data_IF_804129254264
#
_entry.id   IF_804129254264
#
_cell.length_a   1.000
_cell.length_b   1.000
_cell.length_c   1.000
_cell.angle_alpha   90.00
_cell.angle_beta   90.00
_cell.angle_gamma   90.00
#
_symmetry.space_group_name_H-M   'P 1'
#
loop_
_entity.id
_entity.type
_entity.pdbx_description
1 polymer ?
#
# COMPACT_ATOMS: atom_id res chain seq x y z
N UNK A 1 -18.72 -1.24 31.66
CA UNK A 1 -18.03 -1.70 30.24
C UNK A 1 -16.79 -0.66 30.31
N UNK A 2 -16.22 -1.35 29.56
CA UNK A 2 -14.83 -0.39 29.04
C UNK A 2 -14.85 -0.23 27.25
N UNK A 3 -15.42 -1.12 26.45
CA UNK A 3 -15.41 -1.52 25.99
C UNK A 3 -16.80 -0.37 25.02
N UNK A 4 -15.92 -0.11 23.73
CA UNK A 4 -17.43 0.91 22.77
C UNK A 4 -17.94 -0.58 22.28
N UNK A 5 -19.23 -0.03 22.21
CA UNK A 5 -20.39 -0.87 20.92
C UNK A 5 -20.67 -0.58 19.72
N UNK A 6 -20.11 1.04 19.38
CA UNK A 6 -20.54 1.66 17.89
C UNK A 6 -19.17 2.05 17.40
N UNK A 7 -19.10 1.65 16.12
CA UNK A 7 -17.40 2.11 15.92
C UNK A 7 -17.89 2.27 14.22
N UNK A 8 -17.10 2.99 13.58
CA UNK A 8 -17.15 3.32 12.11
C UNK A 8 -16.46 2.72 11.20
N UNK A 9 -16.94 2.28 10.23
CA UNK A 9 -16.32 1.61 9.20
C UNK A 9 -15.40 1.10 8.97
N UNK A 10 -14.48 2.25 9.70
CA UNK A 10 -12.75 1.81 9.50
C UNK A 10 -12.46 1.84 10.83
N UNK A 11 -12.80 1.95 11.75
CA UNK A 11 -12.32 1.46 13.30
C UNK A 11 -12.77 0.00 13.51
N UNK A 12 -13.64 -0.45 12.84
CA UNK A 12 -14.38 -2.09 12.75
C UNK A 12 -13.38 -2.78 11.48
N UNK A 13 -12.88 -2.25 10.24
CA UNK A 13 -11.85 -2.72 9.58
C UNK A 13 -10.91 -2.67 10.43
N UNK A 14 -9.74 -1.93 11.21
CA UNK A 14 -8.61 -1.68 12.24
C UNK A 14 -8.82 -3.34 13.07
N UNK A 15 -10.02 -3.29 13.82
CA UNK A 15 -10.41 -4.24 14.86
C UNK A 15 -10.47 -6.01 13.75
N UNK A 16 -11.12 -5.93 12.68
CA UNK A 16 -11.40 -6.97 12.33
C UNK A 16 -9.56 -7.84 11.76
N UNK A 17 -8.91 -7.03 11.43
CA UNK A 17 -7.63 -7.35 10.76
C UNK A 17 -6.99 -7.98 11.94
N UNK A 18 -6.94 -7.06 13.23
CA UNK A 18 -6.05 -7.70 14.09
C UNK A 18 -6.86 -9.10 14.79
N UNK A 19 -8.32 -8.90 14.77
CA UNK A 19 -8.67 -10.70 14.92
C UNK A 19 -8.14 -11.77 13.77
N UNK A 20 -8.38 -11.29 12.34
CA UNK A 20 -7.56 -11.80 11.76
C UNK A 20 -6.31 -12.77 12.04
N UNK A 21 -5.12 -11.34 12.54
CA UNK A 21 -3.99 -11.72 12.76
C UNK A 21 -3.85 -12.86 13.83
N UNK A 22 -4.69 -11.97 15.30
CA UNK A 22 -4.96 -13.09 16.21
C UNK A 22 -5.60 -14.38 16.26
N UNK A 23 -5.99 -14.83 15.19
CA UNK A 23 -6.41 -16.18 14.83
C UNK A 23 -5.65 -16.67 14.70
N UNK A 24 -4.86 -16.30 13.66
CA UNK A 24 -4.05 -17.38 12.75
C UNK A 24 -2.09 -16.82 13.86
N UNK A 25 -2.17 -16.65 14.96
CA UNK A 25 -1.12 -16.42 15.37
C UNK A 25 -0.79 -17.20 17.19
N UNK A 26 0.52 -17.44 17.26
CA UNK A 26 0.43 -18.19 18.39
C UNK A 26 0.23 -17.54 19.81
N UNK A 27 0.54 -18.50 21.05
CA UNK A 27 -0.32 -17.82 21.81
C UNK A 27 0.09 -16.76 22.87
N UNK A 28 1.35 -16.78 22.26
CA UNK A 28 2.14 -15.66 22.97
C UNK A 28 2.03 -13.92 22.14
N UNK A 29 1.60 -14.35 20.79
CA UNK A 29 1.77 -13.19 20.12
C UNK A 29 0.25 -13.10 20.03
N UNK A 30 -1.07 -13.78 20.39
CA UNK A 30 -2.11 -13.54 20.63
C UNK A 30 -2.01 -12.28 21.44
N UNK A 31 -1.38 -12.13 22.80
CA UNK A 31 -1.60 -11.61 24.17
C UNK A 31 -1.11 -9.64 23.86
N UNK A 32 -0.11 -10.06 22.79
CA UNK A 32 0.30 -8.21 21.84
C UNK A 32 -1.17 -7.71 21.00
N UNK A 33 -1.74 -8.83 20.36
CA UNK A 33 -2.63 -8.49 19.33
C UNK A 33 -4.04 -8.18 20.21
N UNK A 34 -4.21 -8.67 21.01
CA UNK A 34 -5.36 -8.62 22.04
C UNK A 34 -4.99 -7.16 22.87
N UNK A 35 -3.77 -6.80 23.37
CA UNK A 35 -3.75 -5.55 23.76
C UNK A 35 -4.01 -4.17 22.77
N UNK A 36 -3.68 -4.22 21.45
CA UNK A 36 -4.02 -3.44 20.37
C UNK A 36 -5.34 -3.74 20.10
N UNK A 37 -6.41 -4.88 20.29
CA UNK A 37 -7.64 -4.49 19.81
C UNK A 37 -8.31 -3.80 20.88
N UNK A 38 -8.16 -3.17 22.24
CA UNK A 38 -8.17 -3.17 23.22
C UNK A 38 -7.89 -1.48 23.08
N UNK A 39 -6.79 -1.38 22.13
CA UNK A 39 -6.63 0.41 22.54
C UNK A 39 -7.56 0.89 21.16
N UNK A 40 -8.53 0.19 20.79
CA UNK A 40 -9.14 0.83 19.47
C UNK A 40 -10.47 0.74 20.12
N UNK A 41 -10.74 0.26 21.31
CA UNK A 41 -11.92 0.33 22.12
C UNK A 41 -12.62 -0.89 22.12
N UNK A 42 -12.28 -2.03 21.78
CA UNK A 42 -13.02 -3.31 21.47
C UNK A 42 -12.69 -3.67 22.66
N UNK A 43 -13.44 -4.63 23.27
CA UNK A 43 -13.62 -5.66 24.69
C UNK A 43 -13.87 -6.51 24.61
N UNK A 44 -13.86 -7.69 23.97
CA UNK A 44 -14.35 -8.99 23.92
C UNK A 44 -15.19 -9.71 25.07
N UNK A 45 -14.79 -9.44 26.34
CA UNK A 45 -14.90 -9.75 27.38
C UNK A 45 -16.28 -9.32 28.04
N UNK A 46 -16.81 -7.65 27.69
CA UNK A 46 -17.44 -6.82 27.43
C UNK A 46 -18.78 -7.40 26.53
N UNK A 47 -18.50 -8.17 25.66
CA UNK A 47 -19.77 -8.77 24.91
C UNK A 47 -19.86 -9.91 25.13
N UNK A 48 -19.39 -10.61 26.16
CA UNK A 48 -19.56 -12.08 26.54
C UNK A 48 -19.14 -13.18 25.86
N UNK A 49 -17.66 -12.65 24.81
CA UNK A 49 -17.67 -13.44 23.82
C UNK A 49 -16.13 -13.81 24.03
N UNK A 50 -15.64 -14.92 23.86
CA UNK A 50 -14.68 -15.48 24.97
C UNK A 50 -13.31 -15.30 24.07
N UNK A 51 -12.03 -15.81 24.66
CA UNK A 51 -10.81 -15.43 24.19
C UNK A 51 -10.28 -15.71 22.76
N UNK A 52 -11.53 -16.96 21.99
CA UNK A 52 -10.85 -17.07 20.60
C UNK A 52 -11.65 -16.88 19.99
N UNK A 53 -12.77 -15.42 20.20
CA UNK A 53 -13.32 -14.75 18.98
C UNK A 53 -12.95 -14.08 17.68
N UNK A 54 -13.65 -14.06 16.82
CA UNK A 54 -13.17 -14.33 15.39
C UNK A 54 -13.65 -12.90 14.93
N UNK A 55 -13.65 -12.60 13.68
CA UNK A 55 -14.33 -11.41 12.97
C UNK A 55 -15.88 -10.93 12.96
N UNK A 56 -16.23 -12.28 12.62
CA UNK A 56 -17.82 -12.38 12.53
C UNK A 56 -18.45 -12.40 14.48
N UNK A 57 -17.68 -13.01 14.91
CA UNK A 57 -17.79 -12.64 16.82
C UNK A 57 -17.79 -11.49 17.10
N UNK A 58 -17.35 -10.49 16.64
CA UNK A 58 -16.57 -9.02 16.28
C UNK A 58 -18.62 -8.44 15.69
N UNK A 59 -18.12 -8.28 14.80
CA UNK A 59 -19.42 -7.91 13.92
C UNK A 59 -20.89 -7.70 14.43
N UNK A 60 -21.29 -9.43 15.13
CA UNK A 60 -22.47 -9.81 15.97
C UNK A 60 -22.62 -8.98 16.82
N UNK A 61 -21.60 -8.31 17.56
CA UNK A 61 -21.88 -7.61 18.71
C UNK A 61 -21.93 -6.30 18.80
N UNK A 62 -21.36 -5.73 17.60
CA UNK A 62 -21.43 -4.32 17.44
C UNK A 62 -21.67 -3.97 16.54
N UNK A 63 -21.88 -2.41 16.39
CA UNK A 63 -23.10 -1.44 15.23
C UNK A 63 -21.89 -0.88 14.77
N UNK A 64 -21.72 -0.86 13.37
CA UNK A 64 -20.88 0.36 12.64
C UNK A 64 -21.79 1.11 11.63
N UNK A 65 -20.98 2.30 11.91
CA UNK A 65 -21.86 3.53 10.98
C UNK A 65 -20.88 4.04 10.40
N UNK A 66 -21.45 4.69 9.04
CA UNK A 66 -21.01 5.35 8.63
C UNK A 66 -20.43 6.99 8.79
N UNK A 67 -19.17 7.40 8.25
CA UNK A 67 -19.03 8.51 8.79
C UNK A 67 -19.47 10.10 8.44
N UNK A 68 -20.83 9.89 8.32
CA UNK A 68 -22.00 11.34 8.10
C UNK A 68 -22.54 11.07 9.51
N UNK A 69 -23.06 9.92 10.07
CA UNK A 69 -23.94 9.87 11.02
C UNK A 69 -23.38 9.79 12.71
N UNK A 70 -22.13 10.03 12.58
CA UNK A 70 -21.46 10.14 13.54
C UNK A 70 -21.62 11.87 14.18
N UNK A 71 -22.64 12.68 14.19
CA UNK A 71 -22.70 13.74 14.70
C UNK A 71 -23.61 13.77 16.04
N UNK A 72 -23.72 12.57 16.62
CA UNK A 72 -24.63 12.40 17.79
C UNK A 72 -23.69 11.55 18.84
N UNK A 73 -22.55 10.97 18.63
CA UNK A 73 -21.60 10.67 20.08
C UNK A 73 -20.46 11.60 20.14
N UNK A 74 -20.75 12.22 20.91
CA UNK A 74 -19.68 13.39 21.66
C UNK A 74 -18.93 13.97 21.40
N UNK A 75 -18.88 15.25 22.14
CA UNK A 75 -18.07 16.75 21.19
C UNK A 75 -17.06 16.50 21.17
N UNK A 76 -16.07 16.48 20.07
CA UNK A 76 -14.83 17.41 19.77
C UNK A 76 -14.66 17.65 18.38
N UNK A 77 -14.54 18.87 17.93
CA UNK A 77 -14.46 19.30 16.59
C UNK A 77 -13.17 18.32 16.01
N UNK A 78 -13.45 18.04 14.89
CA UNK A 78 -12.83 17.06 14.14
C UNK A 78 -10.89 17.59 14.16
N UNK A 79 -10.35 18.69 14.46
CA UNK A 79 -9.59 19.22 14.35
C UNK A 79 -8.98 18.98 15.88
N UNK A 80 -9.22 18.46 16.60
CA UNK A 80 -8.96 17.65 18.19
C UNK A 80 -8.49 16.21 18.45
N UNK A 81 -8.88 15.20 17.27
CA UNK A 81 -8.54 14.16 17.16
C UNK A 81 -7.00 13.89 16.28
N UNK A 82 -6.23 14.57 15.98
CA UNK A 82 -5.29 14.90 14.88
C UNK A 82 -4.23 14.85 16.23
N UNK A 83 -4.12 14.92 17.16
CA UNK A 83 -3.20 14.87 18.36
C UNK A 83 -3.33 14.21 19.15
N UNK A 84 -3.17 12.93 19.20
CA UNK A 84 -2.09 12.31 20.08
C UNK A 84 -1.82 10.59 20.05
N UNK A 85 -0.55 10.61 19.50
CA UNK A 85 0.70 9.90 19.35
C UNK A 85 0.03 8.43 19.01
N UNK A 86 0.10 7.94 18.08
CA UNK A 86 0.04 6.62 17.26
C UNK A 86 -1.03 6.02 16.72
N UNK A 87 -1.42 7.00 16.12
CA UNK A 87 -2.01 6.26 14.83
C UNK A 87 -1.35 5.30 14.04
N UNK A 88 -1.46 3.79 14.26
CA UNK A 88 -1.07 3.19 13.22
C UNK A 88 -0.01 3.85 11.88
N UNK A 89 0.75 4.00 11.21
CA UNK A 89 0.80 4.48 9.89
C UNK A 89 0.19 3.46 9.06
N UNK A 90 -0.01 2.29 9.14
CA UNK A 90 -0.78 1.43 7.87
C UNK A 90 -2.61 2.20 8.49
N UNK A 91 -3.32 2.02 9.46
CA UNK A 91 -4.47 2.84 9.21
C UNK A 91 -4.81 4.00 8.50
N UNK A 92 -3.47 5.19 8.62
CA UNK A 92 -3.85 6.21 8.07
C UNK A 92 -3.37 5.54 6.76
N UNK A 93 -2.41 4.94 6.42
CA UNK A 93 -2.00 5.08 4.91
C UNK A 93 -3.70 4.08 4.09
N UNK A 94 -4.25 3.06 5.04
CA UNK A 94 -5.42 2.37 4.85
C UNK A 94 -6.67 3.07 4.78
N UNK A 95 -6.94 4.13 5.62
CA UNK A 95 -8.09 5.36 5.29
C UNK A 95 -7.39 6.33 4.33
N UNK A 96 -7.07 6.40 3.73
CA UNK A 96 -6.23 7.34 2.53
C UNK A 96 -6.36 6.49 1.03
N UNK A 97 -6.31 5.55 1.62
CA UNK A 97 -6.31 4.65 0.35
C UNK A 97 -7.62 4.52 0.32
N UNK A 98 -8.49 3.88 0.99
CA UNK A 98 -9.94 3.88 1.03
C UNK A 98 -10.59 4.92 0.10
N UNK A 99 -10.30 6.37 0.86
CA UNK A 99 -10.49 7.59 -0.35
C UNK A 99 -10.33 7.42 -1.68
N UNK A 100 -9.54 7.29 -1.96
CA UNK A 100 -9.02 7.43 -3.49
C UNK A 100 -9.76 6.56 -4.75
N UNK A 101 -10.95 5.99 -4.28
CA UNK A 101 -11.46 5.07 -4.92
C UNK A 101 -12.91 5.98 -5.62
N UNK A 102 -13.37 7.30 -5.13
CA UNK A 102 -14.40 8.00 -5.34
C UNK A 102 -14.43 9.55 -6.56
N UNK A 103 -13.11 9.89 -6.79
CA UNK A 103 -12.80 11.34 -7.22
C UNK A 103 -12.08 11.09 -8.85
N UNK A 104 -11.54 12.05 -9.26
CA UNK A 104 -11.39 12.00 -10.86
C UNK A 104 -10.18 12.00 -11.49
N UNK A 105 -9.14 12.66 -10.13
CA UNK A 105 -7.86 12.56 -10.16
C UNK A 105 -7.18 11.87 -8.84
N UNK A 106 -6.20 10.80 -9.11
CA UNK A 106 -5.56 9.89 -8.16
C UNK A 106 -4.07 10.30 -7.77
N UNK A 107 -3.48 11.76 -8.95
CA UNK A 107 -2.35 12.09 -8.26
C UNK A 107 -3.11 13.25 -7.37
N UNK A 108 -3.91 14.30 -7.02
CA UNK A 108 -4.05 15.57 -6.05
C UNK A 108 -4.39 14.29 -4.92
N UNK A 109 -4.99 13.16 -4.81
CA UNK A 109 -4.64 12.17 -3.82
C UNK A 109 -3.88 12.09 -3.19
N UNK A 110 -2.91 11.35 -4.62
CA UNK A 110 -1.32 10.78 -3.83
C UNK A 110 -0.41 12.01 -2.82
N UNK A 111 -1.17 13.37 -3.52
CA UNK A 111 -0.19 14.38 -2.95
C UNK A 111 -0.73 14.95 -2.11
N UNK A 112 -2.21 14.46 -1.27
CA UNK A 112 -2.72 14.45 -0.08
C UNK A 112 -2.04 13.42 1.06
N UNK A 113 -1.78 12.09 0.72
CA UNK A 113 -1.05 11.76 1.20
C UNK A 113 0.52 11.89 1.66
N UNK A 114 1.32 13.40 1.00
CA UNK A 114 2.71 13.18 0.88
C UNK A 114 3.30 12.78 -0.08
N UNK A 115 2.86 12.22 -1.08
CA UNK A 115 3.74 11.91 -2.14
C UNK A 115 4.08 12.56 -3.08
N UNK A 116 5.47 12.84 -3.69
CA UNK A 116 5.90 13.93 -4.15
C UNK A 116 6.61 13.41 -5.47
N UNK A 117 7.63 14.42 -6.16
CA UNK A 117 7.73 13.58 -7.56
C UNK A 117 6.98 13.54 -8.72
N UNK A 118 6.29 12.88 -8.86
CA UNK A 118 5.12 12.89 -10.14
C UNK A 118 5.55 13.43 -11.66
N UNK A 119 6.37 12.61 -11.75
CA UNK A 119 7.55 13.14 -12.71
C UNK A 119 7.88 11.58 -13.38
N UNK A 120 8.04 11.66 -15.28
CA UNK A 120 8.33 10.66 -15.76
C UNK A 120 9.51 9.80 -15.27
N UNK A 121 9.31 8.66 -15.70
CA UNK A 121 10.76 7.97 -15.99
C UNK A 121 12.08 8.34 -16.63
N UNK A 122 11.09 8.78 -17.81
CA UNK A 122 12.51 10.29 -18.56
C UNK A 122 12.89 11.14 -18.17
N UNK A 123 12.29 11.64 -16.99
CA UNK A 123 12.80 12.37 -16.57
C UNK A 123 13.41 12.49 -15.45
N UNK A 124 13.19 11.43 -14.60
CA UNK A 124 13.96 10.80 -13.86
C UNK A 124 15.61 10.45 -14.05
N UNK A 125 15.34 10.13 -15.53
CA UNK A 125 16.62 9.54 -16.00
C UNK A 125 17.82 10.37 -16.68
N UNK A 126 16.99 12.24 -17.10
CA UNK A 126 17.81 12.79 -17.14
C UNK A 126 18.61 13.51 -16.19
N UNK A 127 17.53 13.29 -14.62
CA UNK A 127 18.06 13.77 -13.94
C UNK A 127 17.20 13.42 -12.36
N UNK A 128 18.25 12.42 -12.08
CA UNK A 128 17.94 11.34 -10.58
C UNK A 128 17.96 12.19 -9.62
N UNK A 129 18.38 12.94 -9.26
CA UNK A 129 18.80 13.95 -8.46
C UNK A 129 17.55 14.29 -7.62
N UNK A 130 16.39 14.82 -8.50
CA UNK A 130 15.10 15.00 -7.95
C UNK A 130 14.52 14.01 -7.14
N UNK A 131 14.95 13.03 -6.64
CA UNK A 131 14.45 11.53 -5.92
C UNK A 131 15.59 12.10 -4.48
N UNK A 132 14.51 11.86 -3.44
CA UNK A 132 15.32 11.53 -2.19
C UNK A 132 16.64 10.22 -2.52
N UNK A 133 17.51 10.87 -0.99
CA UNK A 133 18.33 9.95 -0.84
C UNK A 133 18.12 9.90 0.90
N UNK A 134 16.71 9.04 0.67
CA UNK A 134 15.51 8.74 2.52
C UNK A 134 15.38 6.84 1.64
N UNK A 135 14.97 6.30 3.19
CA UNK A 135 14.13 5.26 2.77
C UNK A 135 12.90 5.73 2.69
N UNK A 136 11.96 4.81 2.17
CA UNK A 136 10.75 5.08 1.76
C UNK A 136 9.67 3.72 0.62
N UNK A 137 8.81 4.85 0.26
CA UNK A 137 8.03 3.54 -0.75
C UNK A 137 7.94 4.89 -2.10
N UNK A 138 7.69 3.84 -3.05
CA UNK A 138 7.19 4.61 -4.69
C UNK A 138 6.39 4.01 -5.27
N UNK A 139 5.64 4.81 -6.30
CA UNK A 139 4.36 3.63 -7.23
C UNK A 139 4.47 4.50 -8.65
N UNK A 140 4.68 3.86 -9.24
CA UNK A 140 4.67 3.67 -11.06
C UNK A 140 3.23 3.80 -11.75
N UNK A 141 2.92 4.62 -12.03
CA UNK A 141 1.80 5.34 -11.98
C UNK A 141 1.58 5.68 -13.69
N UNK A 142 0.46 5.03 -13.94
CA UNK A 142 -0.08 5.15 -15.67
C UNK A 142 -0.82 6.76 -16.42
N UNK A 143 -0.46 6.85 -17.53
CA UNK A 143 -1.48 8.17 -17.68
C UNK A 143 -2.32 7.66 -18.75
N UNK A 144 -3.84 8.70 -18.93
CA UNK A 144 -4.60 8.25 -19.71
C UNK A 144 -4.40 7.95 -21.38
N UNK A 145 -2.91 7.62 -22.35
CA UNK A 145 -2.39 6.76 -22.71
C UNK A 145 -3.01 5.34 -22.88
N UNK A 146 -3.25 4.32 -24.14
CA UNK A 146 -3.32 2.95 -24.53
C UNK A 146 -2.08 2.37 -24.14
N UNK A 147 -1.77 1.20 -23.66
CA UNK A 147 -0.62 0.67 -23.70
C UNK A 147 -0.51 -0.48 -24.29
N UNK A 148 0.53 -0.77 -25.07
CA UNK A 148 1.09 -1.67 -26.04
C UNK A 148 1.97 -2.43 -25.14
N UNK A 149 1.78 -3.78 -25.24
CA UNK A 149 2.86 -4.96 -24.72
C UNK A 149 3.84 -5.31 -25.91
N UNK A 150 4.73 -5.64 -25.49
CA UNK A 150 5.77 -5.96 -26.24
C UNK A 150 5.81 -7.62 -25.88
N UNK A 151 6.33 -8.58 -26.83
CA UNK A 151 6.81 -9.90 -26.57
C UNK A 151 8.62 -9.91 -25.87
N UNK A 152 9.35 -8.96 -26.37
CA UNK A 152 10.62 -8.70 -25.93
C UNK A 152 10.52 -6.80 -25.64
N UNK A 153 10.76 -7.37 -23.80
CA UNK A 153 10.89 -5.93 -23.79
C UNK A 153 12.39 -5.74 -23.43
N UNK A 154 12.35 -4.19 -22.64
CA UNK A 154 13.97 -3.60 -22.54
C UNK A 154 14.41 -3.32 -21.20
N UNK A 155 13.79 -4.95 -20.70
CA UNK A 155 14.50 -5.23 -19.11
C UNK A 155 15.88 -6.44 -19.33
N UNK A 156 16.71 -5.74 -18.11
CA UNK A 156 18.01 -6.40 -18.07
C UNK A 156 18.22 -8.01 -17.90
N UNK A 157 18.74 -8.94 -18.62
CA UNK A 157 19.48 -9.87 -18.38
C UNK A 157 19.94 -10.20 -17.07
N UNK A 158 19.57 -10.49 -16.04
CA UNK A 158 20.74 -10.46 -14.92
C UNK A 158 20.61 -12.14 -14.12
N UNK A 159 21.72 -12.74 -14.26
CA UNK A 159 22.48 -13.94 -13.64
C UNK A 159 22.10 -14.94 -14.96
N UNK A 160 21.76 -14.05 -15.96
CA UNK A 160 21.52 -15.42 -17.22
C UNK A 160 19.51 -15.34 -17.41
N UNK A 161 19.00 -14.92 -16.53
CA UNK A 161 17.33 -14.92 -16.20
C UNK A 161 17.07 -13.97 -17.18
N UNK A 162 16.12 -14.51 -18.27
CA UNK A 162 15.22 -13.88 -18.61
C UNK A 162 14.23 -12.70 -18.18
N UNK A 163 14.05 -11.52 -18.35
CA UNK A 163 12.86 -11.13 -17.64
C UNK A 163 11.49 -10.54 -18.24
N UNK A 164 11.68 -11.33 -19.45
CA UNK A 164 10.67 -11.23 -20.57
C UNK A 164 8.98 -12.90 -19.87
N UNK A 165 8.02 -11.77 -20.02
CA UNK A 165 7.05 -13.13 -19.97
C UNK A 165 6.16 -13.22 -21.11
N UNK A 166 5.17 -14.25 -21.00
CA UNK A 166 4.06 -14.00 -22.09
C UNK A 166 3.21 -12.76 -22.23
N UNK A 167 2.63 -12.56 -23.61
CA UNK A 167 1.82 -11.45 -23.95
C UNK A 167 0.36 -11.59 -23.03
N UNK A 168 -0.06 -13.38 -22.83
CA UNK A 168 -0.99 -13.39 -21.98
C UNK A 168 -1.26 -13.39 -20.59
N UNK A 169 0.30 -13.80 -20.31
CA UNK A 169 0.23 -13.53 -19.07
C UNK A 169 0.26 -12.03 -18.50
N UNK A 170 1.06 -10.99 -19.38
CA UNK A 170 0.89 -9.69 -18.92
C UNK A 170 -0.67 -8.92 -18.72
N UNK A 171 -1.58 -9.39 -19.80
CA UNK A 171 -2.92 -9.14 -20.12
C UNK A 171 -3.77 -9.69 -19.16
N UNK A 172 -3.63 -11.00 -18.41
CA UNK A 172 -3.84 -11.76 -17.09
C UNK A 172 -3.53 -10.35 -15.96
N UNK A 173 -2.44 -10.05 -16.13
CA UNK A 173 -2.17 -9.42 -14.76
C UNK A 173 -2.80 -7.75 -15.05
N UNK A 174 -2.98 -7.34 -16.29
CA UNK A 174 -3.17 -6.07 -16.70
C UNK A 174 -4.73 -5.35 -15.73
N UNK A 175 -4.85 -4.21 -15.63
CA UNK A 175 -5.90 -3.68 -14.82
C UNK A 175 -6.17 -2.56 -15.47
N UNK A 176 -7.30 -2.53 -15.80
CA UNK A 176 -7.83 -1.11 -16.98
C UNK A 176 -8.57 -0.42 -16.48
N UNK A 177 -8.99 -0.35 -15.20
CA UNK A 177 -9.59 0.60 -14.54
C UNK A 177 -8.40 1.07 -13.28
N UNK A 178 -7.12 0.43 -12.89
CA UNK A 178 -6.47 1.00 -12.02
C UNK A 178 -5.36 2.10 -13.13
N UNK A 179 -5.42 2.91 -12.43
CA UNK A 179 -3.76 3.73 -12.82
C UNK A 179 -2.68 3.50 -12.09
N UNK A 180 -2.45 2.78 -10.63
CA UNK A 180 -1.50 2.02 -10.33
C UNK A 180 -1.16 1.03 -10.48
N UNK A 181 0.53 1.03 -11.50
CA UNK A 181 0.43 -0.43 -12.01
C UNK A 181 1.56 -1.04 -11.25
N UNK A 182 2.97 -0.33 -10.18
CA UNK A 182 3.91 -0.91 -9.49
C UNK A 182 3.57 -0.19 -8.16
N UNK A 183 3.74 -0.77 -6.92
CA UNK A 183 4.44 -0.36 -5.98
C UNK A 183 5.56 -0.90 -5.24
N UNK A 184 6.46 -0.31 -4.93
CA UNK A 184 7.67 -0.61 -4.55
C UNK A 184 7.94 -0.01 -3.40
N UNK A 185 9.50 -0.41 -2.69
CA UNK A 185 10.17 0.35 -1.62
C UNK A 185 11.74 0.32 -1.56
N UNK A 186 12.28 1.22 -0.91
CA UNK A 186 13.43 1.29 -0.70
C UNK A 186 14.05 1.07 0.88
N UNK A 187 14.89 0.83 1.02
CA UNK A 187 15.28 0.88 2.88
C UNK A 187 15.07 -0.07 3.62
N UNK A 188 15.42 -0.19 4.56
CA UNK A 188 15.11 -0.87 5.87
C UNK A 188 16.18 -0.57 7.00
N UNK A 189 15.43 -0.65 8.51
CA UNK A 189 16.37 -1.17 9.47
C UNK A 189 17.77 -1.82 9.39
N UNK A 190 17.94 -2.47 8.65
CA UNK A 190 19.06 -3.44 7.80
C UNK A 190 19.56 -3.04 6.63
N UNK A 191 18.93 -1.88 5.47
CA UNK A 191 19.76 -1.73 4.53
C UNK A 191 19.71 -0.38 4.36
N UNK A 192 20.71 0.28 4.26
CA UNK A 192 20.62 1.45 3.44
C UNK A 192 20.43 1.85 2.23
N UNK A 193 19.51 1.48 1.30
CA UNK A 193 18.97 1.40 -0.05
C UNK A 193 18.70 2.95 0.39
N UNK A 194 18.64 3.31 -0.67
CA UNK A 194 17.76 4.81 -0.56
C UNK A 194 16.52 4.99 -2.08
N UNK A 195 15.47 5.61 -1.88
CA UNK A 195 14.50 5.87 -2.85
C UNK A 195 15.51 6.25 -4.08
N UNK A 196 16.50 7.35 -4.07
CA UNK A 196 17.11 7.34 -5.24
C UNK A 196 18.19 6.14 -6.02
N UNK A 197 18.59 5.45 -4.58
CA UNK A 197 19.33 3.96 -5.35
C UNK A 197 18.86 3.25 -5.54
N UNK A 198 17.42 2.59 -5.04
CA UNK A 198 16.24 1.57 -5.52
C UNK A 198 15.72 1.90 -7.38
N UNK A 199 15.41 3.20 -7.54
CA UNK A 199 14.41 3.26 -8.71
C UNK A 199 16.19 3.86 -9.41
N UNK A 200 16.90 4.41 -9.24
CA UNK A 200 18.08 4.09 -10.31
C UNK A 200 18.80 2.71 -10.78
N UNK A 201 18.47 1.89 -9.91
CA UNK A 201 18.80 0.54 -10.14
C UNK A 201 17.40 -0.28 -10.59
N UNK A 202 16.39 0.37 -10.41
CA UNK A 202 15.19 -0.05 -11.38
C UNK A 202 15.21 0.29 -12.94
N UNK A 203 15.43 1.64 -12.84
CA UNK A 203 15.24 2.26 -14.43
C UNK A 203 16.53 1.97 -15.33
N UNK A 204 17.77 1.32 -14.62
CA UNK A 204 19.40 0.93 -15.19
C UNK A 204 18.46 -0.61 -15.68
N UNK A 205 17.55 -1.43 -14.43
CA UNK A 205 17.10 -2.75 -15.28
C UNK A 205 16.60 -2.50 -16.72
N UNK A 206 15.60 -1.58 -16.40
CA UNK A 206 14.78 -1.30 -17.62
C UNK A 206 15.49 -0.33 -18.81
N UNK A 207 16.57 0.07 -18.92
CA UNK A 207 17.66 -0.02 -20.12
C UNK A 207 18.58 -1.13 -20.25
N UNK A 208 18.09 -2.32 -19.89
CA UNK A 208 18.77 -3.64 -20.28
C UNK A 208 19.46 -3.98 -19.29
N UNK A 209 20.46 -3.05 -18.30
CA UNK A 209 21.63 -3.39 -17.45
C UNK A 209 21.44 -4.47 -16.38
N UNK A 210 22.12 -5.63 -16.85
CA UNK A 210 22.72 -6.69 -16.15
C UNK A 210 22.69 -6.26 -14.27
N UNK A 211 21.47 -5.52 -13.70
CA UNK A 211 21.46 -5.45 -12.35
C UNK A 211 20.10 -6.29 -11.72
N UNK A 212 20.47 -6.87 -10.46
CA UNK A 212 19.14 -7.19 -10.13
C UNK A 212 18.32 -6.79 -9.81
N UNK A 213 16.83 -6.51 -10.90
CA UNK A 213 15.63 -5.48 -10.16
C UNK A 213 14.31 -6.48 -11.06
N UNK A 214 13.91 -7.81 -10.22
CA UNK A 214 12.67 -8.68 -10.68
C UNK A 214 11.33 -8.35 -10.26
N UNK A 215 11.16 -7.41 -9.34
CA UNK A 215 9.70 -6.81 -8.85
C UNK A 215 9.70 -5.79 -9.99
N UNK A 216 8.72 -5.72 -10.54
CA UNK A 216 8.43 -4.23 -11.87
C UNK A 216 8.73 -4.62 -13.30
N UNK A 217 9.09 -6.51 -13.09
CA UNK A 217 9.83 -6.40 -14.63
C UNK A 217 8.48 -6.00 -15.53
N UNK A 218 6.98 -6.32 -15.43
CA UNK A 218 6.43 -6.40 -16.85
C UNK A 218 6.30 -4.95 -17.00
N UNK A 219 6.91 -4.12 -16.44
CA UNK A 219 6.86 -2.33 -16.81
C UNK A 219 7.63 -2.50 -18.46
N UNK A 220 8.66 -2.86 -18.22
CA UNK A 220 9.55 -2.85 -19.33
C UNK A 220 9.37 -4.31 -20.65
N UNK A 221 7.83 -4.50 -20.41
CA UNK A 221 7.35 -5.45 -21.70
C UNK A 221 6.11 -4.10 -22.54
N UNK A 222 6.09 -3.03 -21.76
CA UNK A 222 5.16 -1.67 -22.27
C UNK A 222 5.87 -0.72 -23.00
N UNK A 223 5.51 -0.55 -24.64
CA UNK A 223 6.24 0.19 -25.29
C UNK A 223 6.51 1.65 -24.88
N UNK A 224 5.21 2.66 -24.29
CA UNK A 224 6.11 3.61 -23.88
C UNK A 224 6.19 3.61 -22.10
N UNK A 225 6.76 2.44 -21.77
CA UNK A 225 6.97 2.67 -20.19
C UNK A 225 8.03 3.79 -19.72
N UNK A 226 8.93 5.13 -20.30
CA UNK A 226 9.10 5.75 -20.20
C UNK A 226 8.58 6.94 -19.73
N UNK A 227 7.34 7.20 -20.18
CA UNK A 227 5.80 7.89 -20.25
C UNK A 227 5.10 7.65 -18.82
N UNK A 228 5.80 6.88 -18.41
CA UNK A 228 4.58 6.02 -17.23
C UNK A 228 5.56 7.53 -15.50
N UNK A 229 4.58 7.83 -15.09
CA UNK A 229 4.64 8.80 -13.81
C UNK A 229 5.70 8.17 -12.94
N UNK A 230 6.69 8.14 -12.45
CA UNK A 230 6.62 7.97 -10.55
C UNK A 230 6.56 8.66 -9.57
N UNK A 231 5.98 8.44 -8.41
CA UNK A 231 5.64 9.35 -7.28
C UNK A 231 6.86 8.60 -6.10
N UNK A 232 7.35 9.30 -4.95
CA UNK A 232 7.57 8.65 -3.58
C UNK A 232 7.15 9.19 -2.61
N UNK A 233 7.63 8.51 -1.30
CA UNK A 233 6.97 9.28 -0.18
C UNK A 233 7.82 8.57 0.25
N UNK A 234 8.61 9.31 1.45
CA UNK A 234 9.65 9.70 2.23
C UNK A 234 9.50 8.79 3.47
N UNK A 235 9.80 8.06 4.24
CA UNK A 235 9.08 7.17 5.42
C UNK A 235 10.03 7.19 6.60
N UNK A 236 9.82 7.44 7.72
CA UNK A 236 10.61 7.51 8.50
C UNK A 236 9.65 6.89 10.09
N UNK A 237 10.52 6.22 11.45
CA UNK A 237 10.10 6.07 12.03
C UNK A 237 9.30 4.53 11.74
N UNK A 238 9.04 3.76 10.90
CA UNK A 238 8.06 2.61 10.86
C UNK A 238 9.32 2.05 8.94
N UNK A 239 8.91 1.04 9.00
CA UNK A 239 9.66 0.05 8.16
C UNK A 239 9.30 0.30 6.73
N UNK A 240 9.87 0.74 5.02
CA UNK A 240 8.67 1.01 4.14
C UNK A 240 8.44 -0.42 3.90
N UNK A 241 8.81 -1.84 4.02
CA UNK A 241 7.63 -3.11 3.72
C UNK A 241 6.80 -3.17 4.62
N UNK A 242 6.41 -2.54 5.45
CA UNK A 242 5.51 -2.47 6.18
C UNK A 242 4.54 -1.86 5.46
N UNK A 243 4.50 -0.69 4.89
CA UNK A 243 4.04 0.73 3.93
C UNK A 243 3.53 -0.10 2.56
N UNK A 244 4.61 -0.41 1.89
CA UNK A 244 4.39 -1.06 0.81
C UNK A 244 3.32 -2.68 0.95
N UNK A 245 3.45 -3.43 1.76
CA UNK A 245 2.53 -4.28 1.43
C UNK A 245 1.10 -3.89 2.32
N UNK A 246 0.68 -2.87 2.85
CA UNK A 246 -0.74 -2.19 2.90
C UNK A 246 -1.12 -1.64 1.80
N UNK A 247 -0.06 -1.28 1.32
CA UNK A 247 -0.69 -0.28 -0.02
C UNK A 247 -0.98 -1.42 -1.19
N UNK A 248 -0.11 -2.54 -1.17
CA UNK A 248 -0.57 -3.67 -2.16
C UNK A 248 -1.69 -4.41 -1.97
N UNK A 249 -1.73 -4.63 -0.33
CA UNK A 249 -2.95 -5.26 0.25
C UNK A 249 -4.04 -4.66 0.16
N UNK A 250 -4.37 -3.54 0.17
CA UNK A 250 -5.67 -2.60 -0.12
C UNK A 250 -5.82 -2.48 -1.73
N UNK A 251 -4.74 -2.28 -2.36
CA UNK A 251 -4.72 -3.00 -3.52
C UNK A 251 -5.69 -3.32 -4.17
N UNK A 252 -4.96 -4.87 -3.68
CA UNK A 252 -5.59 -6.14 -4.34
C UNK A 252 -7.15 -5.98 -3.66
N UNK A 253 -7.19 -6.14 -2.44
CA UNK A 253 -8.94 -5.81 -2.32
C UNK A 253 -9.77 -5.23 -2.90
N UNK A 254 -9.48 -4.14 -3.41
CA UNK A 254 -10.03 -3.35 -3.73
C UNK A 254 -10.14 -3.69 -5.45
N UNK A 255 -8.94 -4.18 -6.27
CA UNK A 255 -9.40 -5.22 -7.42
C UNK A 255 -9.42 -6.65 -7.95
N UNK A 256 -9.07 -7.12 -6.70
CA UNK A 256 -8.77 -8.87 -6.33
C UNK A 256 -7.65 -9.18 -6.89
N UNK A 257 -6.88 -8.40 -7.44
CA UNK A 257 -5.31 -8.67 -8.07
C UNK A 257 -4.62 -7.98 -7.50
N UNK A 258 -2.93 -7.87 -7.71
CA UNK A 258 -2.10 -7.19 -7.42
C UNK A 258 -1.55 -6.31 -8.50
N UNK A 259 -1.28 -4.58 -7.97
CA UNK A 259 -0.92 -4.15 -9.37
C UNK A 259 -0.02 -4.82 -10.03
N UNK A 260 -0.46 -4.23 -11.77
CA UNK A 260 0.34 -5.05 -12.65
C UNK A 260 1.75 -5.41 -12.66
N UNK A 261 2.86 -4.44 -12.39
CA UNK A 261 3.97 -5.32 -11.95
C UNK A 261 4.27 -5.64 -10.64
N UNK A 262 3.64 -6.00 -9.89
CA UNK A 262 3.43 -6.32 -8.26
C UNK A 262 3.72 -7.89 -8.31
N UNK A 263 4.47 -8.59 -8.09
CA UNK A 263 4.55 -10.14 -8.97
C UNK A 263 4.12 -11.22 -6.91
N UNK A 264 3.73 -12.29 -7.52
CA UNK A 264 3.29 -13.50 -6.07
C UNK A 264 4.39 -13.42 -5.49
N UNK A 265 5.44 -13.19 -4.29
CA UNK A 265 6.31 -14.05 -4.06
C UNK A 265 6.34 -15.71 -3.82
#
# INVERSE_FOLDING_TARGET
>A
MKGKSIFTKLQALAIEELIEQKCNASSEKQKSIRAKIRTLGFYASDFGVGNGYTVNDFRRVVKIVETKDAALADQAPIKTVLNEKAINPILQSILEMLSLNHAEDIITQLKDLDFQGFVTIHQVRQNNKIIPQTKGVYIILKTAKKYIFREIGSGGYFKGKNPNVSLDELKANWIENSQIVYIGKAGSTSNASTLQSRLIQYFKFGQGKAVGHQGGRYIWQLEEAEELYVCWKTIEGIEPAMVETNLIKEFTRYYGKRPFANLKD
#
